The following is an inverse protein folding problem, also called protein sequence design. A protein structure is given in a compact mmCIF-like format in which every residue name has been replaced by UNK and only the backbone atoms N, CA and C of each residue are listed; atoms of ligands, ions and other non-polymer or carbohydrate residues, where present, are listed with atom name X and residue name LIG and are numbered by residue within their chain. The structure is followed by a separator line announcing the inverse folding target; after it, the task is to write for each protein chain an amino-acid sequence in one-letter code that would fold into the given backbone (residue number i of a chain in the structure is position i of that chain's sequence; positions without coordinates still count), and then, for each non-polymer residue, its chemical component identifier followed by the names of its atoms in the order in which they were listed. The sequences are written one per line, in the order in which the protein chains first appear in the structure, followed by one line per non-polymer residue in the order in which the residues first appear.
data_IF_074633800323
#
_entry.id   IF_074633800323
#
_cell.length_a   1.000
_cell.length_b   1.000
_cell.length_c   1.000
_cell.angle_alpha   90.00
_cell.angle_beta   90.00
_cell.angle_gamma   90.00
#
_symmetry.space_group_name_H-M   'P 1'
#
loop_
_entity.id
_entity.type
_entity.pdbx_description
1 polymer ?
#
# COMPACT_ATOMS: atom_id res chain seq x y z
N UNK A 1 18.78 -15.85 -45.64
CA UNK A 1 17.41 -15.35 -44.45
C UNK A 1 18.61 -15.02 -43.19
N UNK A 2 18.27 -14.03 -42.99
CA UNK A 2 19.57 -13.34 -41.72
C UNK A 2 17.93 -13.31 -40.84
N UNK A 3 18.50 -14.00 -39.60
CA UNK A 3 17.20 -14.27 -38.67
C UNK A 3 17.85 -13.11 -37.85
N UNK A 4 16.78 -12.17 -37.22
CA UNK A 4 17.40 -11.16 -36.15
C UNK A 4 17.73 -12.44 -34.85
N UNK A 5 18.51 -11.45 -33.95
CA UNK A 5 19.59 -12.09 -32.80
C UNK A 5 18.71 -11.30 -31.98
N UNK A 6 17.59 -11.47 -31.32
CA UNK A 6 16.68 -10.52 -30.44
C UNK A 6 18.10 -10.80 -29.14
N UNK A 7 18.82 -9.54 -28.74
CA UNK A 7 19.76 -9.76 -27.87
C UNK A 7 18.52 -9.04 -26.68
N UNK A 8 17.90 -9.64 -25.07
CA UNK A 8 17.45 -9.25 -24.66
C UNK A 8 18.37 -8.70 -23.75
N UNK A 9 18.23 -7.27 -23.22
CA UNK A 9 19.28 -6.19 -22.24
C UNK A 9 19.39 -7.28 -20.74
N UNK A 10 20.47 -7.39 -20.71
CA UNK A 10 20.26 -7.87 -19.06
C UNK A 10 20.97 -7.30 -17.64
N UNK A 11 20.35 -7.20 -16.87
CA UNK A 11 21.06 -6.76 -15.69
C UNK A 11 22.22 -7.55 -14.85
N UNK A 12 22.96 -7.88 -14.97
CA UNK A 12 24.18 -8.57 -14.11
C UNK A 12 25.23 -7.86 -12.78
N UNK A 13 25.04 -8.31 -11.94
CA UNK A 13 25.91 -8.02 -10.50
C UNK A 13 26.19 -8.97 -9.59
N UNK A 14 27.06 -8.61 -8.82
CA UNK A 14 27.99 -9.25 -7.59
C UNK A 14 26.79 -8.92 -6.66
N UNK A 15 27.04 -9.74 -5.53
CA UNK A 15 26.65 -9.28 -4.13
C UNK A 15 27.47 -10.40 -3.37
N UNK A 16 28.29 -9.23 -2.33
CA UNK A 16 29.06 -9.82 -1.57
C UNK A 16 28.36 -9.57 0.01
N UNK A 17 27.79 -10.44 0.98
CA UNK A 17 27.26 -10.46 2.27
C UNK A 17 28.64 -10.65 3.30
N UNK A 18 28.75 -9.23 4.22
CA UNK A 18 29.50 -9.13 5.47
C UNK A 18 28.58 -9.29 6.68
N UNK A 19 28.79 -10.70 6.58
CA UNK A 19 28.06 -11.46 8.02
C UNK A 19 29.02 -10.94 9.57
N UNK A 20 28.01 -10.18 10.36
CA UNK A 20 28.84 -9.87 11.50
C UNK A 20 28.50 -11.21 12.63
N UNK A 21 29.19 -10.94 13.69
CA UNK A 21 29.12 -11.73 14.65
C UNK A 21 28.23 -11.73 15.48
N UNK A 22 27.65 -10.51 15.99
CA UNK A 22 26.50 -10.24 16.60
C UNK A 22 25.30 -10.69 16.58
N UNK A 23 24.63 -11.46 16.90
CA UNK A 23 23.18 -12.21 17.01
C UNK A 23 22.19 -11.87 17.21
N UNK A 24 21.91 -11.11 18.56
CA UNK A 24 20.91 -10.57 19.12
C UNK A 24 20.42 -9.16 18.26
N UNK A 25 18.90 -8.84 17.77
CA UNK A 25 18.19 -7.77 17.10
C UNK A 25 17.52 -7.51 17.71
N UNK A 26 17.23 -6.03 18.22
CA UNK A 26 16.15 -5.89 19.18
C UNK A 26 15.06 -5.27 18.33
N UNK A 27 13.72 -5.32 18.16
CA UNK A 27 12.38 -4.73 18.17
C UNK A 27 11.72 -4.20 19.02
N UNK A 28 11.88 -3.01 19.41
CA UNK A 28 10.94 -2.44 20.60
C UNK A 28 11.47 -3.51 21.75
N UNK A 29 10.45 -4.05 22.69
CA UNK A 29 11.02 -4.73 23.71
C UNK A 29 10.84 -6.58 23.21
N UNK A 30 10.76 -6.38 21.90
CA UNK A 30 11.41 -8.10 21.44
C UNK A 30 12.69 -8.18 20.89
N UNK A 31 13.33 -9.09 21.71
CA UNK A 31 14.58 -9.21 21.22
C UNK A 31 14.88 -11.03 20.34
N UNK A 32 15.60 -11.04 19.12
CA UNK A 32 15.56 -12.19 18.71
C UNK A 32 16.85 -12.47 18.28
N UNK A 33 17.42 -13.71 18.82
CA UNK A 33 18.61 -14.33 17.97
C UNK A 33 18.96 -14.80 16.99
N UNK A 34 19.72 -14.47 15.90
CA UNK A 34 19.49 -14.35 14.49
C UNK A 34 20.83 -14.05 13.85
N UNK A 35 21.43 -14.84 12.88
CA UNK A 35 22.53 -14.29 12.06
C UNK A 35 22.21 -12.91 11.22
N UNK A 36 23.14 -11.89 11.48
CA UNK A 36 23.27 -10.31 10.73
C UNK A 36 24.44 -10.37 10.21
N UNK A 37 24.02 -9.92 8.60
CA UNK A 37 24.76 -9.15 8.12
C UNK A 37 25.25 -7.60 8.01
N UNK A 38 25.49 -6.96 7.49
CA UNK A 38 26.07 -5.07 7.63
C UNK A 38 24.87 -4.43 6.03
N UNK A 39 24.28 -3.99 6.48
CA UNK A 39 23.38 -2.98 5.61
C UNK A 39 22.30 -3.03 5.75
N UNK A 40 21.23 -2.36 4.90
CA UNK A 40 19.79 -2.03 4.87
C UNK A 40 19.69 -3.12 4.30
N UNK A 41 20.18 -4.46 3.63
CA UNK A 41 19.63 -5.43 2.55
C UNK A 41 18.80 -6.53 3.89
N UNK A 42 18.19 -6.18 4.56
CA UNK A 42 18.08 -7.24 5.62
C UNK A 42 16.31 -7.41 5.78
N UNK A 43 16.03 -8.53 5.17
CA UNK A 43 14.82 -8.77 5.77
C UNK A 43 14.08 -9.95 6.42
N UNK A 44 13.53 -10.07 7.50
CA UNK A 44 13.15 -10.95 8.36
C UNK A 44 11.82 -11.24 8.56
N UNK A 45 11.22 -12.73 7.80
CA UNK A 45 9.81 -12.92 8.41
C UNK A 45 9.77 -13.63 9.21
N UNK A 46 8.72 -13.04 10.09
CA UNK A 46 8.55 -13.37 11.55
C UNK A 46 7.70 -14.25 11.74
N UNK A 47 6.99 -14.67 10.68
CA UNK A 47 6.02 -15.27 10.74
C UNK A 47 6.73 -17.04 10.43
N UNK A 48 7.33 -16.97 9.03
CA UNK A 48 8.18 -18.39 9.16
C UNK A 48 9.52 -18.39 9.53
N UNK A 49 9.98 -17.39 10.39
CA UNK A 49 11.09 -17.24 11.31
C UNK A 49 12.35 -17.49 10.39
N UNK A 50 12.28 -16.76 9.09
CA UNK A 50 13.13 -17.08 7.91
C UNK A 50 13.82 -15.22 7.61
N UNK A 51 14.97 -15.61 7.63
CA UNK A 51 16.07 -14.44 7.19
C UNK A 51 16.34 -14.63 5.29
N UNK A 52 15.70 -13.61 5.09
CA UNK A 52 16.42 -12.23 3.67
C UNK A 52 17.13 -11.53 3.57
N UNK A 53 18.09 -11.85 2.19
CA UNK A 53 18.53 -10.76 1.81
C UNK A 53 17.67 -9.95 0.82
N UNK A 54 17.52 -8.64 0.96
CA UNK A 54 16.26 -8.26 0.01
C UNK A 54 17.35 -6.97 -0.49
N UNK A 55 17.66 -6.58 -1.50
CA UNK A 55 18.36 -5.47 -2.23
C UNK A 55 17.41 -4.77 -3.16
N UNK A 56 17.49 -3.59 -3.63
CA UNK A 56 16.94 -2.67 -4.61
C UNK A 56 18.00 -2.91 -6.12
N UNK A 57 17.17 -3.60 -7.29
CA UNK A 57 18.00 -3.10 -8.26
C UNK A 57 17.90 -1.92 -9.08
N UNK A 58 19.19 -1.13 -8.89
CA UNK A 58 19.30 0.19 -9.97
C UNK A 58 18.30 0.44 -11.64
N UNK A 59 17.76 0.93 -12.17
CA UNK A 59 17.05 1.06 -13.46
C UNK A 59 15.46 1.23 -13.55
N UNK A 60 15.32 2.09 -14.61
CA UNK A 60 14.18 1.94 -14.92
C UNK A 60 13.03 1.11 -15.65
N UNK A 61 13.75 -0.21 -16.23
CA UNK A 61 13.44 -1.26 -16.39
C UNK A 61 12.41 -1.92 -16.00
N UNK A 62 11.34 -2.74 -16.59
CA UNK A 62 10.93 -4.12 -16.12
C UNK A 62 11.96 -4.59 -15.86
N UNK A 63 11.66 -5.72 -15.10
CA UNK A 63 12.32 -6.76 -15.22
C UNK A 63 11.67 -8.05 -15.14
N UNK A 64 12.01 -9.42 -16.25
CA UNK A 64 11.49 -10.39 -16.07
C UNK A 64 11.56 -11.58 -14.52
N UNK A 65 10.54 -10.85 -13.95
CA UNK A 65 10.55 -12.47 -12.41
C UNK A 65 11.08 -13.44 -12.44
N UNK A 66 10.61 -13.92 -13.65
CA UNK A 66 11.21 -15.56 -13.56
C UNK A 66 12.81 -15.50 -14.14
N UNK A 67 13.27 -14.53 -14.10
CA UNK A 67 14.34 -15.02 -15.34
C UNK A 67 15.46 -14.80 -14.50
N UNK A 68 15.50 -14.50 -13.13
CA UNK A 68 16.57 -14.70 -11.88
C UNK A 68 17.58 -16.14 -11.96
N UNK A 69 18.63 -15.74 -12.12
CA UNK A 69 19.59 -16.71 -12.06
C UNK A 69 20.76 -16.13 -11.05
N UNK A 70 21.34 -17.05 -10.20
CA UNK A 70 22.20 -17.02 -9.42
C UNK A 70 23.35 -18.01 -9.54
N UNK A 71 24.69 -17.41 -9.69
CA UNK A 71 25.60 -18.16 -10.13
C UNK A 71 26.97 -17.67 -9.48
N UNK A 72 28.31 -18.60 -9.51
CA UNK A 72 29.26 -18.05 -8.82
C UNK A 72 29.27 -18.13 -7.30
N UNK A 73 27.99 -18.73 -6.83
CA UNK A 73 27.87 -18.83 -5.20
C UNK A 73 29.17 -19.59 -4.03
N UNK A 74 29.31 -18.36 -3.29
CA UNK A 74 30.55 -18.94 -2.77
C UNK A 74 29.57 -18.91 -1.44
N UNK A 75 29.87 -20.21 -0.38
CA UNK A 75 29.54 -20.54 0.63
C UNK A 75 30.62 -20.70 1.91
N UNK A 76 29.74 -20.41 2.94
CA UNK A 76 30.93 -20.62 4.37
C UNK A 76 29.95 -21.42 5.65
N UNK A 77 30.64 -22.25 6.02
CA UNK A 77 29.75 -22.85 6.68
C UNK A 77 29.37 -22.26 7.99
N UNK A 78 28.42 -22.30 8.98
CA UNK A 78 27.41 -22.08 9.50
C UNK A 78 26.91 -23.30 10.65
N UNK A 79 26.89 -22.82 11.78
CA UNK A 79 26.13 -23.93 12.75
C UNK A 79 25.09 -24.19 13.15
N UNK A 80 24.23 -24.79 13.66
CA UNK A 80 23.00 -24.43 13.73
C UNK A 80 23.03 -23.97 14.89
N UNK A 81 23.80 -23.30 16.09
CA UNK A 81 23.77 -22.75 17.27
C UNK A 81 23.74 -21.44 16.79
N UNK A 82 25.09 -20.70 15.62
CA UNK A 82 24.99 -19.94 15.07
C UNK A 82 23.59 -19.29 14.64
N UNK A 83 22.75 -20.13 13.87
CA UNK A 83 21.06 -20.30 13.52
C UNK A 83 20.34 -19.43 14.54
N UNK A 84 20.26 -19.60 15.65
CA UNK A 84 19.62 -18.91 16.68
C UNK A 84 18.57 -19.37 16.62
N UNK A 85 17.32 -18.33 16.35
CA UNK A 85 15.67 -18.78 16.77
C UNK A 85 15.21 -18.73 15.08
N UNK A 86 16.14 -19.14 14.10
CA UNK A 86 15.41 -19.27 12.79
C UNK A 86 15.10 -20.74 12.50
N UNK A 87 14.09 -20.76 12.07
CA UNK A 87 13.15 -22.08 11.91
C UNK A 87 13.78 -22.96 10.74
N UNK A 88 14.72 -23.85 11.34
CA UNK A 88 15.52 -24.83 10.68
C UNK A 88 15.01 -25.55 9.62
N UNK A 89 13.53 -26.01 9.93
CA UNK A 89 12.77 -26.70 8.72
C UNK A 89 12.16 -25.86 7.22
N UNK A 90 12.32 -24.03 7.71
CA UNK A 90 12.49 -23.04 6.81
C UNK A 90 13.57 -22.78 6.14
N UNK A 91 14.79 -23.78 6.17
CA UNK A 91 15.99 -23.19 5.84
C UNK A 91 15.69 -24.06 4.19
N UNK A 92 16.10 -23.39 2.67
CA UNK A 92 15.90 -23.97 1.89
C UNK A 92 17.04 -25.11 1.60
N UNK A 93 17.08 -25.76 0.58
CA UNK A 93 18.56 -26.64 0.16
C UNK A 93 19.07 -25.98 -0.85
N UNK A 94 18.28 -25.09 -1.59
CA UNK A 94 19.09 -24.01 -2.15
C UNK A 94 18.61 -22.91 -2.31
N UNK A 95 19.61 -21.59 -2.58
CA UNK A 95 19.08 -20.32 -2.72
C UNK A 95 18.11 -19.74 -3.23
N UNK A 96 16.53 -20.04 -2.54
CA UNK A 96 15.45 -19.27 -3.42
C UNK A 96 15.43 -17.98 -3.38
N UNK A 97 15.91 -17.46 -4.83
CA UNK A 97 15.77 -16.01 -5.42
C UNK A 97 14.29 -15.54 -5.98
N UNK A 98 13.75 -14.52 -5.88
CA UNK A 98 12.72 -13.67 -6.54
C UNK A 98 13.01 -12.57 -6.74
N UNK A 99 12.39 -11.96 -7.43
CA UNK A 99 12.09 -10.94 -8.12
C UNK A 99 10.86 -10.04 -8.18
N UNK A 100 10.84 -8.70 -7.25
CA UNK A 100 9.19 -8.32 -6.74
C UNK A 100 9.28 -7.37 -7.62
N UNK A 101 8.85 -6.24 -9.02
CA UNK A 101 8.47 -4.98 -9.28
C UNK A 101 7.55 -4.53 -8.45
N UNK A 102 8.07 -3.00 -8.03
CA UNK A 102 7.16 -2.31 -6.95
C UNK A 102 6.86 -1.08 -8.15
N UNK A 103 6.17 -0.52 -8.11
CA UNK A 103 6.09 0.99 -9.22
C UNK A 103 5.24 2.03 -7.37
N UNK A 104 6.00 3.38 -8.07
CA UNK A 104 5.50 3.97 -7.30
C UNK A 104 5.98 5.18 -7.92
N UNK A 105 4.91 6.19 -8.19
CA UNK A 105 5.15 7.58 -9.14
C UNK A 105 5.44 7.18 -10.37
N UNK A 106 5.22 6.93 -11.12
CA UNK A 106 5.38 5.98 -12.63
C UNK A 106 7.13 5.53 -12.49
N UNK A 107 7.58 5.22 -11.12
CA UNK A 107 9.13 4.79 -10.97
C UNK A 107 8.89 3.35 -10.56
N UNK A 108 9.30 2.56 -11.62
CA UNK A 108 9.51 1.03 -11.22
C UNK A 108 10.37 0.90 -10.10
N UNK A 109 10.64 0.17 -9.13
CA UNK A 109 11.58 -0.70 -8.39
C UNK A 109 11.66 -2.03 -8.12
N UNK A 110 12.69 -2.71 -8.85
CA UNK A 110 12.99 -4.01 -8.32
C UNK A 110 13.48 -4.56 -7.43
N UNK A 111 12.73 -5.73 -6.31
CA UNK A 111 13.59 -5.97 -5.92
C UNK A 111 13.96 -7.63 -6.17
N UNK A 112 15.45 -7.88 -5.63
CA UNK A 112 15.63 -9.15 -5.66
C UNK A 112 15.87 -9.28 -4.28
N UNK A 113 15.19 -10.77 -4.01
CA UNK A 113 15.18 -11.17 -2.37
C UNK A 113 15.52 -12.42 -2.68
N UNK A 114 16.44 -12.93 -1.65
CA UNK A 114 16.97 -14.56 -1.65
C UNK A 114 17.44 -14.88 -0.42
N UNK A 115 17.16 -16.34 0.09
CA UNK A 115 17.71 -17.12 0.93
C UNK A 115 18.80 -17.34 1.09
N UNK A 116 19.68 -15.92 1.84
CA UNK A 116 21.08 -16.07 1.96
C UNK A 116 21.50 -17.12 3.28
N UNK A 117 20.63 -18.18 3.51
CA UNK A 117 21.40 -19.64 4.24
C UNK A 117 20.48 -20.69 3.73
N UNK A 118 21.53 -21.79 3.07
CA UNK A 118 21.14 -23.20 3.00
C UNK A 118 21.08 -23.91 4.07
N UNK A 119 20.18 -25.41 3.77
CA UNK A 119 20.47 -26.22 4.32
C UNK A 119 20.92 -27.65 3.33
N UNK A 120 22.20 -28.04 3.31
CA UNK A 120 22.63 -29.33 2.80
C UNK A 120 22.99 -30.40 3.08
N UNK A 121 23.35 -31.59 2.79
CA UNK A 121 23.32 -33.31 3.15
C UNK A 121 24.36 -32.81 4.40
N UNK A 122 25.60 -32.14 4.41
CA UNK A 122 26.54 -31.50 5.41
C UNK A 122 26.22 -30.48 6.35
N UNK A 123 25.03 -30.03 6.73
CA UNK A 123 25.19 -28.98 7.37
C UNK A 123 24.36 -27.65 6.55
N UNK A 124 24.33 -26.56 7.59
CA UNK A 124 24.08 -25.26 7.50
C UNK A 124 25.25 -24.29 6.52
N UNK A 125 24.98 -23.94 5.57
CA UNK A 125 25.93 -23.12 4.81
C UNK A 125 25.12 -21.37 4.69
N UNK A 126 25.85 -20.35 4.95
CA UNK A 126 25.69 -19.12 4.66
C UNK A 126 25.92 -18.80 3.38
N UNK A 127 26.03 -17.82 2.73
CA UNK A 127 26.35 -17.18 1.57
C UNK A 127 27.15 -15.86 1.87
N UNK A 128 28.40 -16.46 1.28
CA UNK A 128 29.65 -15.33 1.52
C UNK A 128 29.38 -14.46 -0.10
N UNK A 129 29.35 -14.41 -1.43
CA UNK A 129 29.00 -13.97 -2.63
C UNK A 129 28.60 -14.64 -3.31
N UNK A 130 27.74 -14.16 -4.20
CA UNK A 130 27.38 -14.65 -5.43
C UNK A 130 27.15 -13.80 -6.66
N UNK A 131 27.08 -13.95 -7.65
CA UNK A 131 26.50 -13.17 -9.19
C UNK A 131 25.10 -13.53 -9.66
N UNK A 132 24.32 -12.54 -10.24
CA UNK A 132 23.34 -12.72 -10.75
C UNK A 132 23.15 -11.85 -11.98
N UNK A 133 21.83 -12.54 -12.48
CA UNK A 133 21.82 -12.03 -14.12
C UNK A 133 20.17 -12.30 -13.83
N UNK A 134 20.04 -11.28 -14.48
CA UNK A 134 18.22 -10.97 -14.81
C UNK A 134 17.83 -10.74 -16.01
N UNK A 135 16.89 -10.89 -17.26
CA UNK A 135 16.36 -10.23 -18.28
C UNK A 135 15.93 -9.08 -18.08
N UNK A 136 15.89 -8.13 -19.32
CA UNK A 136 14.57 -7.54 -19.04
C UNK A 136 13.48 -7.93 -19.88
N UNK A 137 12.34 -7.88 -19.03
CA UNK A 137 10.88 -8.41 -19.69
C UNK A 137 10.98 -7.59 -20.69
N UNK A 138 10.53 -8.31 -22.04
CA UNK A 138 9.74 -7.65 -23.31
C UNK A 138 8.78 -7.19 -22.88
N UNK A 139 7.66 -7.38 -22.06
CA UNK A 139 6.37 -6.87 -21.33
C UNK A 139 6.83 -4.87 -21.58
N UNK A 140 6.55 -4.34 -22.46
CA UNK A 140 6.53 -2.68 -22.42
C UNK A 140 5.72 -2.57 -20.78
N UNK A 141 6.05 -1.85 -19.99
CA UNK A 141 4.81 -1.58 -19.20
C UNK A 141 3.96 -1.84 -19.62
N UNK A 142 2.94 -2.11 -19.56
CA UNK A 142 1.33 -2.17 -19.24
C UNK A 142 1.82 -1.36 -18.31
N UNK A 143 1.56 0.07 -18.72
CA UNK A 143 1.12 1.07 -18.07
C UNK A 143 -0.18 0.42 -17.96
N UNK A 144 -0.63 -0.12 -16.71
CA UNK A 144 -1.87 -0.04 -16.78
C UNK A 144 -2.40 1.52 -16.49
N UNK A 145 -2.75 1.67 -17.70
CA UNK A 145 -3.56 3.20 -17.43
C UNK A 145 -4.82 3.01 -17.15
N UNK A 146 -4.98 1.63 -15.98
CA UNK A 146 -5.76 2.49 -14.99
C UNK A 146 -5.33 3.87 -15.05
N UNK A 147 -5.41 4.54 -15.70
CA UNK A 147 -5.99 6.33 -15.83
C UNK A 147 -6.32 6.50 -14.18
N UNK A 148 -5.77 6.33 -13.41
CA UNK A 148 -6.09 7.74 -12.53
C UNK A 148 -7.31 8.19 -13.35
N UNK A 149 -7.99 8.34 -14.15
CA UNK A 149 -9.52 8.88 -14.36
C UNK A 149 -9.23 10.53 -14.05
N UNK A 150 -8.35 10.80 -14.58
CA UNK A 150 -7.93 12.45 -14.18
C UNK A 150 -9.41 13.16 -14.12
N UNK A 151 -10.02 13.27 -12.91
CA UNK A 151 -11.16 13.95 -13.03
C UNK A 151 -11.31 15.63 -13.99
N UNK A 152 -11.62 15.07 -14.71
CA UNK A 152 -12.04 16.48 -16.12
C UNK A 152 -12.80 17.41 -15.32
N UNK A 153 -13.32 16.98 -14.48
CA UNK A 153 -14.80 17.66 -13.82
C UNK A 153 -14.46 17.05 -12.51
N UNK A 154 -14.10 17.48 -11.27
CA UNK A 154 -14.78 16.81 -10.25
C UNK A 154 -15.41 18.05 -9.98
N UNK A 155 -16.75 17.55 -9.35
CA UNK A 155 -18.22 18.22 -8.83
C UNK A 155 -17.34 19.11 -7.63
N UNK A 156 -16.27 19.34 -7.44
CA UNK A 156 -15.77 20.66 -6.77
C UNK A 156 -15.35 21.90 -7.49
N UNK A 157 -15.30 21.71 -9.01
CA UNK A 157 -14.89 22.16 -9.70
C UNK A 157 -15.46 23.82 -10.04
N UNK A 158 -17.16 23.59 -9.30
CA UNK A 158 -17.81 24.64 -9.57
C UNK A 158 -18.96 25.16 -8.61
N UNK A 159 -19.15 26.27 -7.98
CA UNK A 159 -20.61 26.31 -7.44
C UNK A 159 -19.46 26.70 -6.10
N UNK A 160 -20.45 26.53 -5.00
CA UNK A 160 -20.81 27.41 -3.67
C UNK A 160 -20.13 26.15 -2.54
N UNK A 161 -19.34 26.10 -2.04
CA UNK A 161 -18.83 24.75 -1.06
C UNK A 161 -18.60 25.04 0.44
N UNK A 162 -19.22 24.47 1.26
CA UNK A 162 -19.42 24.33 2.82
C UNK A 162 -19.45 23.06 2.98
N UNK A 163 -18.22 22.86 4.37
CA UNK A 163 -17.44 21.71 4.63
C UNK A 163 -17.91 22.02 6.18
N UNK A 164 -18.46 20.56 6.45
CA UNK A 164 -18.99 20.22 7.95
C UNK A 164 -18.23 18.55 7.92
N UNK A 165 -18.23 18.21 9.24
CA UNK A 165 -18.18 16.72 9.57
C UNK A 165 -18.77 16.14 10.46
N UNK A 166 -18.34 14.89 10.67
CA UNK A 166 -19.61 13.98 11.71
C UNK A 166 -18.18 12.85 12.15
N UNK A 167 -18.72 12.22 13.43
CA UNK A 167 -17.84 11.24 13.85
C UNK A 167 -18.47 9.96 14.15
N UNK A 168 -19.98 10.36 13.93
CA UNK A 168 -20.46 8.63 14.34
C UNK A 168 -21.50 8.77 13.19
N UNK A 169 -22.07 7.48 12.87
CA UNK A 169 -22.92 6.69 11.71
C UNK A 169 -24.63 7.65 11.95
N UNK A 170 -25.17 7.89 11.54
CA UNK A 170 -26.51 8.21 12.25
C UNK A 170 -27.09 8.62 11.46
N UNK A 171 -28.79 9.25 11.37
CA UNK A 171 -29.30 10.19 10.88
C UNK A 171 -29.01 11.70 11.62
N UNK A 172 -28.87 12.34 10.57
CA UNK A 172 -28.48 13.53 11.49
C UNK A 172 -29.29 14.30 10.64
N UNK A 173 -29.84 16.02 11.61
CA UNK A 173 -30.86 17.08 11.19
C UNK A 173 -29.78 18.31 11.34
N UNK A 174 -29.73 18.90 10.14
CA UNK A 174 -29.61 19.71 9.62
C UNK A 174 -30.20 21.00 9.92
N UNK A 175 -30.26 22.09 10.89
CA UNK A 175 -31.07 23.36 11.00
C UNK A 175 -30.45 24.35 10.54
N UNK A 176 -31.55 25.51 9.99
CA UNK A 176 -31.18 26.72 10.00
C UNK A 176 -30.10 27.29 10.16
N UNK A 177 -29.86 27.00 11.43
CA UNK A 177 -28.69 28.02 12.44
C UNK A 177 -27.38 27.62 12.14
N UNK A 178 -27.15 25.96 12.01
CA UNK A 178 -26.14 25.46 11.77
C UNK A 178 -25.22 26.09 10.39
N UNK A 179 -26.70 25.82 9.01
CA UNK A 179 -26.20 26.57 7.80
C UNK A 179 -25.50 27.64 7.84
N UNK A 180 -26.39 28.64 8.65
CA UNK A 180 -25.79 29.76 8.74
C UNK A 180 -24.62 29.95 9.27
N UNK A 181 -24.02 28.73 10.29
CA UNK A 181 -22.93 29.25 10.78
C UNK A 181 -22.19 28.60 9.90
N UNK A 182 -22.20 27.20 8.67
CA UNK A 182 -21.27 27.22 7.80
C UNK A 182 -20.80 28.59 7.29
N UNK A 183 -21.85 29.95 7.09
CA UNK A 183 -21.52 31.07 6.33
C UNK A 183 -22.86 30.47 4.83
N UNK A 184 -23.87 29.62 5.04
CA UNK A 184 -24.84 30.30 4.20
C UNK A 184 -25.65 31.26 4.12
N UNK A 185 -25.66 31.68 2.75
CA UNK A 185 -26.97 32.86 2.92
C UNK A 185 -28.37 32.26 2.31
N UNK A 186 -28.89 31.96 3.56
CA UNK A 186 -29.87 31.46 3.39
C UNK A 186 -31.54 32.09 2.65
N UNK A 187 -30.97 34.12 2.57
CA UNK A 187 -32.44 34.69 1.78
C UNK A 187 -32.29 34.15 0.42
N UNK A 188 -31.46 33.66 0.11
CA UNK A 188 -30.87 33.75 -1.50
C UNK A 188 -30.89 32.31 -1.99
N UNK A 189 -31.11 31.63 -0.89
CA UNK A 189 -31.00 29.92 -1.29
C UNK A 189 -32.51 29.64 -1.91
N UNK A 190 -32.72 28.73 -2.64
CA UNK A 190 -33.73 27.56 -2.96
C UNK A 190 -33.90 26.84 -2.23
N UNK A 191 -33.91 26.38 -1.38
CA UNK A 191 -33.77 24.74 -0.24
C UNK A 191 -33.73 23.36 -1.28
N UNK A 192 -34.30 23.43 -2.48
CA UNK A 192 -34.74 22.57 -3.64
C UNK A 192 -33.53 22.35 -4.26
N UNK A 193 -32.48 23.43 -3.87
CA UNK A 193 -31.36 23.86 -4.70
C UNK A 193 -29.82 23.19 -3.46
N UNK A 194 -30.31 22.52 -2.45
CA UNK A 194 -29.60 22.45 -1.54
C UNK A 194 -28.77 21.22 -1.70
N UNK A 195 -27.95 20.73 -1.75
CA UNK A 195 -27.42 18.90 -1.75
C UNK A 195 -26.02 18.85 -1.28
N UNK A 196 -26.13 17.48 -0.49
CA UNK A 196 -24.75 16.72 0.21
C UNK A 196 -23.94 16.07 -0.48
N UNK A 197 -23.14 16.34 -0.24
CA UNK A 197 -22.12 15.60 -0.77
C UNK A 197 -21.14 14.74 0.24
N UNK A 198 -20.41 13.49 -0.40
CA UNK A 198 -19.52 13.00 0.48
C UNK A 198 -19.66 11.90 0.31
N UNK A 199 -18.65 10.73 1.09
CA UNK A 199 -18.20 9.34 0.43
C UNK A 199 -17.97 8.09 1.95
N UNK A 200 -18.86 9.39 3.03
CA UNK A 200 -18.57 8.53 4.25
C UNK A 200 -16.78 8.63 4.46
N UNK A 201 -16.47 8.29 5.75
CA UNK A 201 -15.46 8.28 6.72
C UNK A 201 -14.75 6.56 6.67
N UNK A 202 -15.21 5.96 5.95
CA UNK A 202 -14.42 4.68 5.65
C UNK A 202 -13.18 4.53 5.57
N UNK A 203 -12.18 3.34 6.02
CA UNK A 203 -10.51 3.25 5.89
C UNK A 203 -10.70 3.38 3.96
N UNK A 204 -9.95 3.79 3.28
CA UNK A 204 -9.62 3.49 1.41
C UNK A 204 -9.27 2.04 1.81
N UNK A 205 -9.22 1.20 0.91
CA UNK A 205 -8.99 0.08 0.50
C UNK A 205 -7.46 -0.06 0.74
N UNK A 206 -6.78 -1.11 0.88
CA UNK A 206 -5.36 -1.74 0.95
C UNK A 206 -4.85 -1.51 -0.58
N UNK A 207 -5.44 -2.28 -0.99
CA UNK A 207 -5.08 -2.41 -2.23
C UNK A 207 -5.79 -1.46 -3.37
N UNK A 208 -4.89 -0.78 -4.18
CA UNK A 208 -5.17 0.57 -5.25
C UNK A 208 -6.23 -0.37 -6.48
N UNK A 209 -6.29 -1.51 -7.05
CA UNK A 209 -7.05 -2.24 -7.68
C UNK A 209 -8.50 -2.26 -6.95
N UNK A 210 -8.67 -1.43 -6.03
CA UNK A 210 -10.05 -1.99 -5.45
C UNK A 210 -11.02 -0.74 -5.85
N UNK A 211 -12.01 -1.20 -6.01
CA UNK A 211 -12.97 0.01 -6.70
C UNK A 211 -13.03 1.02 -5.93
N UNK A 212 -13.01 2.42 -5.77
CA UNK A 212 -13.27 3.10 -4.93
C UNK A 212 -13.98 4.88 -5.50
N UNK A 213 -14.61 5.20 -5.06
CA UNK A 213 -15.31 6.48 -5.78
C UNK A 213 -14.09 7.62 -5.90
N UNK A 214 -13.55 8.32 -7.39
CA UNK A 214 -12.99 9.37 -7.48
C UNK A 214 -13.48 10.58 -7.18
N UNK A 215 -14.56 10.88 -6.93
CA UNK A 215 -15.18 11.85 -6.54
C UNK A 215 -16.30 11.88 -5.26
N UNK A 216 -16.38 12.85 -4.98
CA UNK A 216 -17.71 13.12 -4.16
C UNK A 216 -19.38 12.78 -4.45
N UNK A 217 -20.16 11.53 -3.77
CA UNK A 217 -21.01 11.06 -4.05
C UNK A 217 -21.93 11.63 -3.55
N UNK A 218 -22.76 11.96 -4.79
CA UNK A 218 -24.46 12.45 -3.81
C UNK A 218 -25.05 11.70 -2.94
N UNK A 219 -25.60 12.29 -1.37
CA UNK A 219 -26.13 11.08 -0.22
C UNK A 219 -27.89 12.11 -0.69
N UNK A 220 -28.36 11.14 -0.43
CA UNK A 220 -29.92 11.15 0.15
C UNK A 220 -30.02 12.40 0.85
N UNK A 221 -31.09 13.00 0.43
CA UNK A 221 -31.50 14.44 1.94
C UNK A 221 -33.05 14.04 1.40
N UNK A 222 -33.57 14.96 3.11
CA UNK A 222 -35.36 14.78 3.00
C UNK A 222 -34.71 16.64 3.81
N UNK A 223 -35.83 17.57 2.56
CA UNK A 223 -36.02 18.54 3.19
C UNK A 223 -37.45 18.91 3.65
N UNK A 224 -37.15 19.62 5.00
CA UNK A 224 -38.60 19.28 5.26
C UNK A 224 -38.99 20.86 5.29
N UNK A 225 -39.83 21.53 5.03
CA UNK A 225 -40.33 22.56 4.70
C UNK A 225 -39.84 23.46 2.96
N UNK A 226 -39.48 22.77 2.16
CA UNK A 226 -39.51 23.01 1.50
C UNK A 226 -39.97 23.41 -0.10
N UNK A 227 -41.20 23.41 0.44
CA UNK A 227 -42.62 23.85 -0.47
C UNK A 227 -42.86 25.46 -0.66
N UNK A 228 -42.46 26.41 -0.09
CA UNK A 228 -42.46 27.61 -0.11
C UNK A 228 -41.45 28.39 -0.85
N UNK A 229 -40.12 27.37 -0.93
CA UNK A 229 -39.03 28.21 -2.02
C UNK A 229 -38.39 28.82 -1.12
N UNK A 230 -38.47 28.70 0.44
CA UNK A 230 -37.47 29.75 1.45
C UNK A 230 -36.86 28.43 2.65
N UNK A 231 -36.34 29.10 3.29
CA UNK A 231 -35.64 27.81 3.88
C UNK A 231 -35.89 28.65 5.36
N UNK A 232 -37.09 28.28 5.98
CA UNK A 232 -37.66 29.01 7.15
C UNK A 232 -36.84 28.19 8.35
N UNK A 233 -37.04 29.32 9.35
CA UNK A 233 -36.58 29.04 10.90
C UNK A 233 -36.95 27.40 11.15
N UNK A 234 -38.11 27.14 11.07
CA UNK A 234 -38.96 25.57 11.51
C UNK A 234 -38.37 24.84 10.33
N UNK A 235 -37.83 24.88 9.22
CA UNK A 235 -37.23 23.97 8.14
C UNK A 235 -36.18 23.46 8.86
N UNK A 236 -35.53 21.89 8.27
CA UNK A 236 -34.17 21.04 8.27
C UNK A 236 -34.09 20.33 6.94
N UNK A 237 -32.83 19.95 6.91
CA UNK A 237 -32.33 18.53 5.91
C UNK A 237 -32.33 17.49 7.44
N UNK A 238 -32.63 16.37 6.73
CA UNK A 238 -32.32 15.13 7.33
C UNK A 238 -31.33 14.66 6.28
N UNK A 239 -30.36 13.54 6.64
CA UNK A 239 -29.51 13.11 5.78
C UNK A 239 -28.64 11.46 7.21
N UNK A 240 -28.79 9.94 6.44
CA UNK A 240 -27.77 9.65 6.92
C UNK A 240 -26.05 9.60 6.65
N UNK A 241 -25.57 10.13 7.36
CA UNK A 241 -24.20 10.09 7.23
C UNK A 241 -23.67 8.97 7.84
N UNK A 242 -22.58 8.33 7.41
CA UNK A 242 -21.61 7.75 7.89
C UNK A 242 -20.36 8.49 8.50
N UNK A 243 -20.10 7.62 9.41
CA UNK A 243 -19.18 8.46 10.26
C UNK A 243 -17.53 7.65 9.95
N UNK A 244 -16.97 7.63 10.92
CA UNK A 244 -15.24 6.57 10.41
C UNK A 244 -15.36 5.70 11.04
N UNK A 245 -15.98 5.42 11.77
CA UNK A 245 -15.79 3.65 13.02
C UNK A 245 -16.62 2.80 11.82
N UNK A 246 -16.36 2.27 10.91
CA UNK A 246 -17.30 0.79 10.40
C UNK A 246 -16.48 -0.20 10.30
N UNK A 247 -16.83 -1.43 10.31
CA UNK A 247 -16.02 -2.66 10.38
C UNK A 247 -15.57 -2.40 8.64
N UNK A 248 -14.16 -2.38 9.17
CA UNK A 248 -13.30 -2.91 7.66
C UNK A 248 -13.23 -4.59 7.64
N UNK A 249 -13.25 -5.39 7.05
CA UNK A 249 -12.71 -6.76 6.32
C UNK A 249 -11.24 -7.15 6.66
N UNK A 250 -10.85 -5.85 5.64
CA UNK A 250 -9.32 -6.24 5.38
C UNK A 250 -8.52 -6.24 6.97
N UNK A 251 -8.59 -4.70 7.38
CA UNK A 251 -8.31 -5.15 9.01
C UNK A 251 -8.59 -5.48 10.49
N UNK A 252 -9.84 -6.37 9.58
CA UNK A 252 -10.14 -6.97 11.00
C UNK A 252 -10.46 -6.07 12.07
N UNK A 253 -11.09 -4.88 12.13
CA UNK A 253 -11.53 -3.37 12.98
C UNK A 253 -12.72 -2.61 12.63
N UNK A 254 -13.07 -2.27 13.52
CA UNK A 254 -14.39 -1.51 13.76
C UNK A 254 -13.65 0.27 13.47
N UNK A 255 -12.52 0.18 13.72
CA UNK A 255 -11.82 1.58 14.51
C UNK A 255 -11.17 1.80 12.94
N UNK A 256 -11.51 3.72 12.85
CA UNK A 256 -10.34 3.82 11.68
C UNK A 256 -8.93 4.49 12.28
N UNK A 257 -8.07 3.78 11.67
CA UNK A 257 -7.08 4.09 11.71
C UNK A 257 -6.33 5.22 11.15
N UNK A 258 -6.99 6.08 10.42
CA UNK A 258 -6.12 6.94 9.80
C UNK A 258 -6.91 8.46 10.09
N UNK A 259 -8.17 8.71 10.40
CA UNK A 259 -9.12 9.54 10.50
C UNK A 259 -10.27 9.16 12.00
N UNK A 260 -10.31 10.70 12.55
CA UNK A 260 -11.44 10.88 13.30
C UNK A 260 -13.08 11.44 12.80
N UNK A 261 -12.54 11.56 11.72
CA UNK A 261 -13.72 12.60 11.62
C UNK A 261 -13.87 12.33 10.07
N UNK A 262 -15.53 12.17 9.92
CA UNK A 262 -16.08 12.07 8.16
C UNK A 262 -16.53 13.23 7.61
N UNK A 263 -16.09 13.60 6.58
CA UNK A 263 -16.08 14.95 6.07
C UNK A 263 -17.31 15.08 4.85
N UNK A 264 -18.36 15.80 5.22
CA UNK A 264 -19.43 16.41 4.00
C UNK A 264 -19.66 17.92 3.47
N UNK A 265 -19.95 18.00 2.35
CA UNK A 265 -20.26 19.06 1.72
C UNK A 265 -20.83 19.49 1.25
#
# INVERSE_FOLDING_TARGET
ILIPFISFAQIKGDITIEWLEKQEMSFGDFKINIPQFSGSTYYYDSDKKALFYNTSLSGPAILDEKSVQLSNIIYEPISSTQLGDLALENIPKTPEASLTTATSRDIAQNFLIFSPIIKDNFGFKRIKSLSYIISQSSSKISQSNKKTATLSNSILASGDWYRFYIEKSGVYKISRDFLRQLGLDLKSINPKKIKIYGNGGRMLPLLNSTNYPSDLTENAIEIIGENDGVFNNEDYILFYAEGVDTWNTESQTFNNLYDTKSYYY
#
